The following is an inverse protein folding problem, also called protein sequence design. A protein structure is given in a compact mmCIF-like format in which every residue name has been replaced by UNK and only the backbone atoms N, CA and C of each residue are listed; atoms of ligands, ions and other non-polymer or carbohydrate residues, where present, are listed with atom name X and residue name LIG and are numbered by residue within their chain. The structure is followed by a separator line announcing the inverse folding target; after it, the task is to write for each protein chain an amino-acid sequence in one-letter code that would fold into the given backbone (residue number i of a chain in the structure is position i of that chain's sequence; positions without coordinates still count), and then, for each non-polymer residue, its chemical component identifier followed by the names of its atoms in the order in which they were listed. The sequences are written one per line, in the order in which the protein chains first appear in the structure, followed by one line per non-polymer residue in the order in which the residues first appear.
data_IF_889060106532
#
_entry.id   IF_889060106532
#
_cell.length_a   1.000
_cell.length_b   1.000
_cell.length_c   1.000
_cell.angle_alpha   90.00
_cell.angle_beta   90.00
_cell.angle_gamma   90.00
#
_symmetry.space_group_name_H-M   'P 1'
#
loop_
_entity.id
_entity.type
_entity.pdbx_description
1 polymer ?
#
# COMPACT_ATOMS: atom_id res chain seq x y z
N UNK A 1 6.48 -9.75 -28.82
CA UNK A 1 6.17 -10.72 -27.97
C UNK A 1 6.55 -10.19 -26.45
N UNK A 2 5.11 -9.89 -26.13
CA UNK A 2 4.96 -9.53 -25.03
C UNK A 2 5.75 -10.25 -23.63
N UNK A 3 6.55 -9.83 -22.64
CA UNK A 3 6.90 -10.82 -21.49
C UNK A 3 6.03 -11.27 -20.73
N UNK A 4 5.82 -12.19 -20.89
CA UNK A 4 5.15 -12.86 -19.76
C UNK A 4 4.81 -12.30 -18.22
N UNK A 5 4.32 -11.38 -18.22
CA UNK A 5 3.99 -10.60 -16.79
C UNK A 5 3.40 -11.85 -16.42
N UNK A 6 4.27 -12.31 -15.06
CA UNK A 6 3.64 -13.57 -14.24
C UNK A 6 2.34 -12.59 -13.26
N UNK A 7 1.46 -12.94 -13.16
CA UNK A 7 0.55 -12.64 -12.35
C UNK A 7 0.65 -11.83 -11.04
N UNK A 8 1.79 -12.60 -10.06
CA UNK A 8 2.32 -12.12 -8.91
C UNK A 8 3.26 -10.97 -9.27
N UNK A 9 3.79 -10.82 -10.27
CA UNK A 9 4.70 -9.79 -10.59
C UNK A 9 3.86 -8.69 -10.47
N UNK A 10 2.59 -8.34 -11.37
CA UNK A 10 1.18 -7.41 -10.99
C UNK A 10 1.23 -7.20 -9.64
N UNK A 11 0.93 -7.82 -9.22
CA UNK A 11 0.25 -8.10 -7.59
C UNK A 11 1.67 -7.42 -6.90
N UNK A 12 2.47 -7.72 -6.56
CA UNK A 12 3.76 -6.89 -6.44
C UNK A 12 4.05 -5.23 -7.08
N UNK A 13 3.74 -5.05 -8.17
CA UNK A 13 3.19 -3.60 -8.10
C UNK A 13 2.13 -3.21 -7.80
N UNK A 14 0.89 -3.59 -7.56
CA UNK A 14 0.40 -3.54 -7.09
C UNK A 14 0.37 -2.76 -5.40
N UNK A 15 1.02 -4.02 -4.58
CA UNK A 15 0.92 -3.55 -3.36
C UNK A 15 2.49 -2.12 -3.38
N UNK A 16 3.48 -2.65 -3.48
CA UNK A 16 4.63 -1.86 -3.71
C UNK A 16 3.57 -0.43 -4.04
N UNK A 17 2.78 -0.18 -4.54
CA UNK A 17 1.80 1.14 -5.06
C UNK A 17 1.08 1.78 -3.92
N UNK A 18 0.37 0.40 -3.09
CA UNK A 18 -0.07 0.68 -1.84
C UNK A 18 0.73 0.87 -0.73
N UNK A 19 1.58 0.14 -0.78
CA UNK A 19 2.89 0.47 0.12
C UNK A 19 3.39 2.12 0.36
N UNK A 20 3.50 2.65 -1.22
CA UNK A 20 3.58 4.07 -1.08
C UNK A 20 2.77 5.05 -0.88
N UNK A 21 1.58 4.76 -0.93
CA UNK A 21 0.86 5.79 -0.77
C UNK A 21 0.47 5.45 0.91
N UNK A 22 0.81 4.75 1.27
CA UNK A 22 0.38 4.43 2.50
C UNK A 22 1.74 5.10 3.21
N UNK A 23 2.88 5.51 3.30
CA UNK A 23 3.99 5.43 3.45
C UNK A 23 3.96 7.10 3.63
N UNK A 24 3.66 7.81 2.27
CA UNK A 24 2.81 8.93 2.18
C UNK A 24 1.92 9.59 3.09
N UNK A 25 1.11 8.90 2.88
CA UNK A 25 -0.07 9.38 4.47
C UNK A 25 0.55 9.35 5.29
N UNK A 26 1.16 8.13 6.17
CA UNK A 26 2.04 8.11 7.29
C UNK A 26 2.59 9.90 7.54
N UNK A 27 3.27 9.79 6.94
CA UNK A 27 3.78 11.25 6.74
C UNK A 27 3.58 11.95 7.10
N UNK A 28 2.53 12.62 5.80
CA UNK A 28 1.58 13.66 6.13
C UNK A 28 0.68 13.47 7.48
N UNK A 29 -0.34 12.53 8.37
CA UNK A 29 -0.70 12.51 9.42
C UNK A 29 0.73 12.56 10.89
N UNK A 30 1.94 12.65 10.17
CA UNK A 30 2.85 12.73 11.66
C UNK A 30 3.36 14.50 11.39
N UNK A 31 3.34 14.78 10.36
CA UNK A 31 3.09 15.93 10.61
C UNK A 31 2.54 17.03 10.53
N UNK A 32 0.91 16.46 10.31
CA UNK A 32 -0.20 17.27 10.49
C UNK A 32 -0.56 17.31 12.27
N UNK A 33 -0.43 15.72 12.99
CA UNK A 33 -0.31 15.56 13.98
C UNK A 33 0.56 16.44 15.23
N UNK A 34 1.47 17.33 14.49
CA UNK A 34 3.24 17.97 15.09
C UNK A 34 2.71 19.44 14.88
N UNK A 35 1.71 19.85 14.14
CA UNK A 35 1.10 21.63 13.90
C UNK A 35 -0.06 21.67 14.69
N UNK A 36 -0.89 20.27 14.93
CA UNK A 36 -2.11 20.37 16.12
C UNK A 36 -3.29 20.58 15.02
N UNK A 37 -2.95 19.63 13.54
CA UNK A 37 -4.19 19.43 13.36
C UNK A 37 -4.73 17.91 13.29
N UNK A 38 -5.51 17.69 14.12
CA UNK A 38 -5.60 16.27 14.63
C UNK A 38 -6.39 15.46 13.66
N UNK A 39 -7.97 16.36 13.34
CA UNK A 39 -8.96 15.63 12.19
C UNK A 39 -8.18 15.54 10.89
N UNK A 40 -7.80 16.15 10.40
CA UNK A 40 -6.60 16.10 9.16
C UNK A 40 -5.62 14.84 9.40
N UNK A 41 -5.10 14.88 10.87
CA UNK A 41 -3.96 13.85 10.98
C UNK A 41 -4.93 12.41 10.62
N UNK A 42 -6.27 11.98 11.48
CA UNK A 42 -6.17 11.13 11.21
C UNK A 42 -7.18 9.90 10.06
N UNK A 43 -7.86 11.67 9.25
CA UNK A 43 -8.21 11.10 7.71
C UNK A 43 -6.60 10.77 7.14
N UNK A 44 -5.60 11.35 7.07
CA UNK A 44 -4.81 11.44 6.85
C UNK A 44 -3.54 9.26 7.10
N UNK A 45 -4.36 8.59 8.86
CA UNK A 45 -3.80 7.63 9.34
C UNK A 45 -5.00 6.79 8.96
N UNK A 46 -6.00 6.94 8.64
CA UNK A 46 -7.31 5.94 7.96
C UNK A 46 -6.77 5.70 6.68
N UNK A 47 -6.67 6.62 5.62
CA UNK A 47 -5.81 6.02 4.35
C UNK A 47 -5.07 5.39 4.09
N UNK A 48 -3.79 5.79 5.26
CA UNK A 48 -2.63 4.83 5.23
C UNK A 48 -2.69 3.40 5.55
N UNK A 49 -4.04 3.59 6.45
CA UNK A 49 -4.66 1.66 6.99
C UNK A 49 -5.13 1.55 6.12
N UNK A 50 -6.04 1.76 5.36
CA UNK A 50 -6.42 1.29 4.19
C UNK A 50 -5.83 0.39 2.92
N UNK A 51 -4.58 1.94 2.52
CA UNK A 51 -3.36 1.21 1.87
C UNK A 51 -2.80 0.15 1.98
N UNK A 52 -2.25 0.44 3.38
CA UNK A 52 -1.27 -0.97 3.85
C UNK A 52 -2.24 -2.04 4.02
N UNK A 53 -3.58 -2.20 3.89
CA UNK A 53 -4.72 -3.12 4.07
C UNK A 53 -4.36 -4.02 2.60
N UNK A 54 -4.30 -3.29 1.13
CA UNK A 54 -4.93 -3.35 0.04
C UNK A 54 -3.90 -3.73 -0.57
N UNK A 55 -2.16 -3.43 0.29
CA UNK A 55 -1.12 -3.54 -0.10
C UNK A 55 -0.89 -4.98 0.28
N UNK A 56 -1.38 -5.31 1.54
CA UNK A 56 -1.36 -6.60 2.00
C UNK A 56 -1.79 -7.31 1.16
N UNK A 57 -3.18 -7.57 0.82
CA UNK A 57 -3.89 -8.02 0.24
C UNK A 57 -3.06 -8.34 -1.04
N UNK A 58 -2.40 -7.37 -2.07
CA UNK A 58 -2.08 -7.70 -3.02
C UNK A 58 -0.46 -8.58 -2.82
N UNK A 59 -0.05 -8.41 -1.98
CA UNK A 59 1.23 -8.85 -1.68
C UNK A 59 0.86 -10.55 -0.68
N UNK A 60 -0.19 -10.58 -0.30
CA UNK A 60 -0.29 -12.35 -0.25
C UNK A 60 -0.83 -12.95 -1.43
N UNK A 61 -1.84 -12.39 -2.36
CA UNK A 61 -2.04 -12.63 -3.66
C UNK A 61 -0.67 -12.93 -4.88
N UNK A 62 0.08 -12.37 -4.38
CA UNK A 62 1.68 -12.80 -4.99
C UNK A 62 2.46 -13.08 -4.48
N UNK A 63 2.12 -14.13 -3.29
CA UNK A 63 2.95 -14.74 -3.45
C UNK A 63 2.54 -16.27 -3.19
N UNK A 64 0.73 -16.00 -3.07
CA UNK A 64 -0.02 -17.72 -3.73
C UNK A 64 0.11 -17.48 -5.34
N UNK A 65 0.19 -16.61 -5.85
CA UNK A 65 0.53 -17.00 -7.10
C UNK A 65 1.71 -17.31 -7.82
N UNK A 66 2.57 -17.13 -6.26
CA UNK A 66 4.58 -17.17 -7.06
C UNK A 66 4.74 -18.54 -6.22
N UNK A 67 4.11 -19.54 -5.16
CA UNK A 67 3.75 -20.55 -5.49
C UNK A 67 3.40 -21.52 -5.82
N UNK A 68 2.63 -21.31 -6.64
CA UNK A 68 1.40 -22.19 -7.78
C UNK A 68 2.66 -22.66 -9.26
N UNK A 69 4.15 -22.60 -8.96
CA UNK A 69 4.81 -22.89 -10.27
C UNK A 69 5.51 -24.45 -9.81
#
# INVERSE_FOLDING_TARGET
MAKDKHPASEHHLQAAAHHQAAAHHHLQAAHLHKIGEHDDAQEHADAAHEHSEEGHKHSTTAKDHSGEA
#
